data_IF_490419928105
#
_entry.id   IF_490419928105
#
_cell.length_a   1.000
_cell.length_b   1.000
_cell.length_c   1.000
_cell.angle_alpha   90.00
_cell.angle_beta   90.00
_cell.angle_gamma   90.00
#
_symmetry.space_group_name_H-M   'P 1'
#
loop_
_entity.id
_entity.type
_entity.pdbx_description
1 polymer ?
#
# COMPACT_ATOMS: atom_id res chain seq x y z
N UNK A 1 -24.10 10.18 -31.66
CA UNK A 1 -22.72 9.65 -30.69
C UNK A 1 -21.53 11.01 -31.51
N UNK A 2 -21.20 12.24 -30.92
CA UNK A 2 -20.16 13.28 -31.32
C UNK A 2 -18.90 12.32 -31.58
N UNK A 3 -18.15 12.71 -32.57
CA UNK A 3 -16.91 11.96 -32.76
C UNK A 3 -16.22 12.42 -31.30
N UNK A 4 -15.28 11.33 -30.97
CA UNK A 4 -14.34 11.87 -29.90
C UNK A 4 -12.79 12.30 -30.40
N UNK A 5 -12.61 13.36 -30.16
CA UNK A 5 -11.17 14.23 -30.21
C UNK A 5 -10.51 13.52 -29.57
N UNK A 6 -9.59 13.47 -30.56
CA UNK A 6 -8.17 12.80 -30.53
C UNK A 6 -7.33 13.30 -29.04
N UNK A 7 -7.13 12.42 -27.99
CA UNK A 7 -6.01 12.97 -26.71
C UNK A 7 -4.45 13.15 -27.61
N UNK A 8 -3.62 14.04 -27.11
CA UNK A 8 -1.98 14.38 -27.07
C UNK A 8 -2.01 13.19 -26.36
N UNK A 9 -0.94 12.47 -27.38
CA UNK A 9 -0.12 11.70 -26.28
C UNK A 9 1.01 12.12 -25.66
N UNK A 10 1.49 11.21 -24.08
CA UNK A 10 2.44 11.21 -23.49
C UNK A 10 3.97 10.61 -24.04
N UNK A 11 4.34 10.75 -23.90
CA UNK A 11 5.88 10.21 -24.79
C UNK A 11 6.16 8.91 -23.85
N UNK A 12 6.46 8.22 -25.23
CA UNK A 12 7.16 6.72 -24.26
C UNK A 12 5.87 5.88 -23.91
N UNK A 13 6.38 4.64 -23.34
CA UNK A 13 5.88 3.26 -22.96
C UNK A 13 3.98 3.83 -22.15
N UNK A 14 4.41 4.98 -21.58
CA UNK A 14 3.29 5.17 -20.86
C UNK A 14 1.99 5.65 -21.59
N UNK A 15 1.66 6.28 -22.63
CA UNK A 15 0.62 6.31 -23.78
C UNK A 15 0.15 4.54 -23.48
N UNK A 16 0.45 3.84 -24.14
CA UNK A 16 -0.12 2.95 -24.53
C UNK A 16 -0.13 2.33 -22.87
N UNK A 17 0.09 2.36 -22.46
CA UNK A 17 -0.47 2.36 -21.13
C UNK A 17 -1.39 3.02 -20.14
N UNK A 18 -1.78 4.21 -20.39
CA UNK A 18 -3.05 5.20 -20.42
C UNK A 18 -3.70 5.16 -21.11
N UNK A 19 -3.42 5.08 -22.18
CA UNK A 19 -4.84 4.39 -23.24
C UNK A 19 -5.91 3.28 -22.94
N UNK A 20 -5.74 2.27 -21.99
CA UNK A 20 -6.28 1.30 -21.52
C UNK A 20 -6.74 1.54 -20.37
N UNK A 21 -7.16 2.61 -20.02
CA UNK A 21 -8.46 3.66 -18.89
C UNK A 21 -9.22 4.54 -20.36
N UNK A 22 -8.88 4.87 -21.10
CA UNK A 22 -9.73 5.35 -21.89
C UNK A 22 -11.20 5.37 -21.87
N UNK A 23 -11.70 4.33 -21.73
CA UNK A 23 -13.15 4.35 -21.76
C UNK A 23 -13.70 4.23 -20.25
N UNK A 24 -12.53 4.96 -19.44
CA UNK A 24 -13.58 5.27 -18.03
C UNK A 24 -13.49 6.85 -18.00
N UNK A 25 -12.95 7.14 -19.56
CA UNK A 25 -13.31 8.82 -19.21
C UNK A 25 -14.42 9.89 -20.53
N UNK A 26 -15.18 10.18 -20.09
CA UNK A 26 -15.93 10.89 -20.74
C UNK A 26 -15.80 12.08 -21.73
N UNK A 27 -14.61 12.59 -21.22
CA UNK A 27 -14.55 13.62 -21.90
C UNK A 27 -12.69 14.18 -22.18
N UNK A 28 -12.61 14.69 -23.12
CA UNK A 28 -11.05 15.23 -23.69
C UNK A 28 -10.28 15.81 -22.15
N UNK A 29 -10.91 16.43 -21.66
CA UNK A 29 -9.80 16.98 -20.94
C UNK A 29 -9.73 16.21 -19.64
N UNK A 30 -10.66 15.18 -19.28
CA UNK A 30 -10.36 13.83 -18.40
C UNK A 30 -9.50 12.79 -18.62
N UNK A 31 -9.63 12.52 -20.24
CA UNK A 31 -7.78 11.51 -20.72
C UNK A 31 -6.84 12.58 -20.33
N UNK A 32 -6.78 13.70 -20.94
CA UNK A 32 -5.53 14.68 -20.70
C UNK A 32 -5.55 14.86 -19.53
N UNK A 33 -6.03 14.69 -18.64
CA UNK A 33 -5.35 15.07 -17.20
C UNK A 33 -5.24 13.92 -16.77
N UNK A 34 -6.08 12.87 -17.34
CA UNK A 34 -5.08 11.62 -15.97
C UNK A 34 -3.36 11.22 -16.80
N UNK A 35 -3.56 11.36 -18.16
CA UNK A 35 -2.46 11.75 -18.73
C UNK A 35 -1.43 12.05 -18.46
N UNK A 36 -1.76 13.99 -18.07
CA UNK A 36 -0.26 14.93 -17.11
C UNK A 36 -0.23 14.42 -15.83
N UNK A 37 -1.42 13.51 -15.28
CA UNK A 37 -0.98 13.20 -14.05
C UNK A 37 -0.15 11.94 -13.67
N UNK A 38 -0.26 11.28 -14.74
CA UNK A 38 0.65 10.06 -14.51
C UNK A 38 1.73 9.99 -14.84
N UNK A 39 2.01 10.80 -16.32
CA UNK A 39 3.32 11.46 -16.30
C UNK A 39 4.32 12.30 -15.20
N UNK A 40 3.56 12.77 -14.88
CA UNK A 40 4.16 13.98 -13.35
C UNK A 40 4.79 12.66 -12.45
N UNK A 41 3.83 11.84 -11.69
CA UNK A 41 4.06 11.28 -10.49
C UNK A 41 5.27 10.65 -10.64
N UNK A 42 5.72 9.60 -11.77
CA UNK A 42 7.09 9.26 -11.79
C UNK A 42 8.04 9.61 -12.09
N UNK A 43 8.19 11.37 -12.19
CA UNK A 43 9.31 12.06 -12.43
C UNK A 43 10.26 12.07 -11.19
N UNK A 44 11.62 12.15 -11.71
CA UNK A 44 12.66 12.51 -10.47
C UNK A 44 11.95 13.10 -9.22
N UNK A 45 12.73 12.77 -8.05
CA UNK A 45 12.18 13.29 -6.27
C UNK A 45 13.13 14.63 -6.39
N UNK A 46 14.07 15.13 -7.38
CA UNK A 46 14.41 16.66 -7.25
C UNK A 46 13.20 17.19 -7.91
N UNK A 47 12.06 17.41 -8.16
CA UNK A 47 11.39 17.87 -8.59
C UNK A 47 9.76 17.52 -7.21
N UNK A 48 9.37 18.20 -6.81
CA UNK A 48 8.18 18.34 -5.74
C UNK A 48 7.18 17.95 -6.87
N UNK A 49 5.82 17.10 -6.79
CA UNK A 49 5.04 16.50 -6.55
C UNK A 49 4.00 17.09 -6.41
N UNK A 50 3.62 18.52 -6.36
CA UNK A 50 2.64 19.40 -5.84
C UNK A 50 1.77 19.33 -7.45
N UNK A 51 0.39 19.75 -7.23
CA UNK A 51 0.09 20.11 -8.69
C UNK A 51 0.29 20.78 -9.28
N UNK A 52 1.26 21.94 -8.95
CA UNK A 52 1.76 23.01 -9.93
C UNK A 52 2.53 22.44 -10.49
N UNK A 53 3.85 21.92 -9.95
CA UNK A 53 5.23 21.01 -10.39
C UNK A 53 4.79 20.00 -11.75
N UNK A 54 3.52 19.16 -11.69
CA UNK A 54 2.96 18.07 -11.95
C UNK A 54 2.44 19.01 -13.60
N UNK A 55 2.10 20.46 -13.39
CA UNK A 55 1.41 21.34 -14.61
C UNK A 55 2.72 21.74 -15.43
N UNK A 56 4.01 21.34 -14.52
CA UNK A 56 5.30 22.21 -14.85
C UNK A 56 5.11 23.99 -14.42
N UNK A 57 4.77 24.32 -13.88
CA UNK A 57 4.48 25.68 -13.06
C UNK A 57 5.23 25.78 -11.91
N UNK A 58 5.15 27.04 -11.55
CA UNK A 58 6.59 27.31 -10.07
C UNK A 58 5.36 27.42 -8.85
N UNK A 59 5.28 26.82 -8.24
CA UNK A 59 4.74 26.90 -6.99
C UNK A 59 4.44 28.44 -6.24
N UNK A 60 3.32 28.38 -6.30
CA UNK A 60 2.66 29.84 -5.70
C UNK A 60 2.14 30.88 -6.28
N UNK A 61 3.49 31.00 -7.44
CA UNK A 61 3.41 31.94 -8.62
C UNK A 61 2.70 31.67 -9.67
N UNK A 62 2.70 30.58 -10.32
CA UNK A 62 2.27 29.48 -11.31
C UNK A 62 0.73 29.04 -10.64
N UNK A 63 0.20 29.07 -9.73
CA UNK A 63 -0.74 28.37 -9.11
C UNK A 63 -2.21 28.68 -10.01
N UNK A 64 -2.27 29.87 -10.79
CA UNK A 64 -3.61 30.21 -11.46
C UNK A 64 -3.39 29.96 -13.18
N UNK A 65 -2.14 29.05 -13.39
CA UNK A 65 -1.84 29.39 -14.47
C UNK A 65 -3.26 28.12 -15.07
N UNK A 66 -3.91 28.22 -16.43
CA UNK A 66 -4.53 27.03 -17.15
C UNK A 66 -4.21 25.42 -16.73
N UNK A 67 -3.42 25.17 -16.91
CA UNK A 67 -2.92 24.09 -16.74
C UNK A 67 -3.13 23.30 -15.26
N UNK A 68 -2.55 24.31 -14.27
CA UNK A 68 -2.96 23.76 -12.63
C UNK A 68 -4.50 24.30 -12.51
N UNK A 69 -5.02 24.58 -12.89
CA UNK A 69 -6.80 24.60 -12.89
C UNK A 69 -6.95 23.73 -12.95
N UNK A 70 -6.50 22.75 -14.42
CA UNK A 70 -7.10 22.08 -15.28
C UNK A 70 -7.05 21.20 -14.28
N UNK A 71 -5.75 20.32 -13.89
CA UNK A 71 -5.43 19.23 -12.81
C UNK A 71 -6.05 19.77 -11.57
N UNK A 72 -6.26 20.74 -10.85
CA UNK A 72 -7.09 20.83 -9.68
C UNK A 72 -8.66 19.94 -10.24
N UNK A 73 -9.25 20.74 -11.09
CA UNK A 73 -10.16 20.98 -11.29
C UNK A 73 -10.38 19.11 -11.95
N UNK A 74 -9.59 18.57 -12.43
CA UNK A 74 -9.36 16.82 -12.50
C UNK A 74 -9.89 16.28 -11.63
N UNK A 75 -9.00 16.27 -10.55
CA UNK A 75 -8.81 15.64 -9.47
C UNK A 75 -10.04 15.80 -8.03
N UNK A 76 -10.68 17.25 -7.78
CA UNK A 76 -11.73 17.69 -7.37
C UNK A 76 -13.23 17.83 -7.78
N UNK A 77 -13.45 17.81 -8.86
CA UNK A 77 -14.95 18.49 -9.47
C UNK A 77 -14.99 17.32 -10.97
N UNK A 78 -13.90 16.86 -11.80
CA UNK A 78 -14.20 16.42 -12.89
C UNK A 78 -15.08 14.76 -12.64
N UNK A 79 -16.21 14.53 -13.16
CA UNK A 79 -16.92 13.64 -13.04
C UNK A 79 -16.06 11.61 -13.33
N UNK A 80 -15.43 11.39 -13.11
CA UNK A 80 -15.14 10.40 -13.38
C UNK A 80 -14.58 9.39 -11.96
N UNK A 81 -14.78 7.97 -11.62
CA UNK A 81 -15.17 7.47 -10.31
C UNK A 81 -13.88 6.64 -10.21
N UNK A 82 -13.23 7.08 -9.10
CA UNK A 82 -12.27 6.54 -8.71
C UNK A 82 -11.85 4.89 -8.66
N UNK A 83 -12.80 4.45 -8.10
CA UNK A 83 -13.11 2.95 -8.06
C UNK A 83 -13.10 2.27 -9.39
N UNK A 84 -13.82 3.14 -10.63
CA UNK A 84 -13.46 2.49 -11.74
C UNK A 84 -12.55 2.20 -12.15
N UNK A 85 -11.51 3.40 -12.22
CA UNK A 85 -9.94 3.35 -11.97
C UNK A 85 -8.95 2.23 -11.84
N UNK A 86 -9.42 2.05 -10.46
CA UNK A 86 -8.64 1.09 -9.68
C UNK A 86 -9.35 -0.37 -10.35
N UNK A 87 -10.35 -0.75 -10.66
CA UNK A 87 -10.91 -1.81 -10.89
C UNK A 87 -10.21 -1.83 -12.45
N UNK A 88 -10.09 -1.58 -13.25
CA UNK A 88 -9.11 -1.75 -14.58
C UNK A 88 -7.98 -1.58 -14.32
N UNK A 89 -6.94 -0.92 -13.47
CA UNK A 89 -5.81 -1.17 -12.92
C UNK A 89 -5.71 -2.86 -12.61
N UNK A 90 -7.04 -2.97 -11.26
CA UNK A 90 -6.67 -4.54 -11.33
C UNK A 90 -6.70 -5.73 -12.45
N UNK A 91 -7.80 -5.18 -13.27
CA UNK A 91 -8.28 -5.85 -14.58
C UNK A 91 -6.78 -6.21 -14.83
N UNK A 92 -6.08 -5.09 -15.23
CA UNK A 92 -4.39 -5.12 -15.94
C UNK A 92 -3.39 -6.39 -15.27
N UNK A 93 -3.30 -5.77 -14.07
CA UNK A 93 -2.40 -6.61 -13.20
C UNK A 93 -2.95 -8.30 -13.05
N UNK A 94 -3.95 -8.42 -13.13
CA UNK A 94 -4.67 -10.15 -13.81
C UNK A 94 -4.16 -10.30 -14.62
N UNK A 95 -4.63 -9.66 -15.84
CA UNK A 95 -4.08 -9.91 -16.99
C UNK A 95 -2.50 -10.46 -17.62
N UNK A 96 -1.99 -9.67 -17.27
CA UNK A 96 -0.24 -9.84 -16.99
C UNK A 96 0.20 -10.77 -16.20
N UNK A 97 0.69 -11.89 -17.10
CA UNK A 97 1.27 -13.19 -16.51
C UNK A 97 2.54 -13.21 -15.20
N UNK A 98 3.20 -12.10 -15.39
CA UNK A 98 4.18 -11.48 -14.81
C UNK A 98 3.70 -11.33 -12.99
N UNK A 99 2.53 -10.42 -13.10
CA UNK A 99 1.67 -9.81 -11.94
C UNK A 99 0.68 -10.64 -11.66
N UNK A 100 0.20 -11.43 -12.37
CA UNK A 100 -1.05 -11.97 -12.39
C UNK A 100 -1.33 -12.72 -10.68
N UNK A 101 -2.63 -12.68 -10.15
CA UNK A 101 -2.62 -13.53 -8.83
C UNK A 101 -2.16 -14.71 -8.66
N UNK A 102 -2.06 -15.43 -7.65
CA UNK A 102 -2.35 -16.88 -7.24
C UNK A 102 -2.82 -17.25 -6.26
N UNK A 103 -3.58 -18.57 -5.73
CA UNK A 103 -3.39 -18.56 -4.27
C UNK A 103 -2.28 -19.20 -3.69
N UNK A 104 -1.04 -18.96 -3.86
CA UNK A 104 -0.10 -19.40 -3.32
C UNK A 104 0.60 -17.63 -2.52
N UNK A 105 -0.13 -16.87 -3.30
CA UNK A 105 0.18 -15.56 -2.40
C UNK A 105 -0.33 -14.91 -1.04
N UNK A 106 -0.11 -13.61 -0.79
CA UNK A 106 -0.82 -13.31 0.45
C UNK A 106 -1.77 -12.12 -0.31
N UNK A 107 -2.67 -12.24 0.62
CA UNK A 107 -3.36 -10.05 0.67
C UNK A 107 -2.62 -9.66 2.16
N UNK A 108 -1.66 -8.21 2.17
CA UNK A 108 -1.07 -7.94 3.63
C UNK A 108 -2.04 -6.93 3.50
N UNK A 109 -2.28 -6.70 4.68
CA UNK A 109 -3.09 -5.49 5.50
C UNK A 109 -2.09 -4.72 6.72
N UNK A 110 -2.53 -2.97 6.25
CA UNK A 110 -1.74 -2.33 6.55
C UNK A 110 -2.20 -1.10 7.20
N UNK A 111 -2.03 -0.42 7.95
CA UNK A 111 -2.09 1.08 8.50
C UNK A 111 -0.96 2.11 7.84
N UNK A 112 -1.17 3.33 7.22
CA UNK A 112 -0.37 4.19 7.04
C UNK A 112 -0.70 6.04 7.72
N UNK A 113 -0.11 5.93 8.34
CA UNK A 113 -0.25 8.02 9.12
C UNK A 113 0.84 8.25 8.27
N UNK A 114 0.48 9.66 7.58
CA UNK A 114 0.86 10.55 6.98
C UNK A 114 0.45 12.03 7.89
N UNK A 115 1.74 12.88 7.93
CA UNK A 115 1.68 14.17 8.99
C UNK A 115 0.81 14.99 8.28
N UNK A 116 -0.24 15.65 8.40
CA UNK A 116 -0.65 16.99 7.57
C UNK A 116 -0.65 18.20 8.95
N UNK A 117 -0.58 19.19 7.92
CA UNK A 117 -0.97 20.25 8.94
C UNK A 117 -2.40 21.18 8.85
N UNK A 118 -3.17 21.87 9.63
CA UNK A 118 -4.23 22.37 9.36
C UNK A 118 -5.36 21.25 10.11
N UNK A 119 -6.56 21.82 9.71
CA UNK A 119 -7.62 21.37 10.20
C UNK A 119 -9.00 20.77 8.89
N UNK A 120 -8.36 21.62 7.84
CA UNK A 120 -9.37 22.45 6.18
C UNK A 120 -9.29 20.34 5.37
N UNK A 121 -8.54 19.94 5.57
CA UNK A 121 -8.29 18.19 4.52
C UNK A 121 -9.50 17.74 5.29
N UNK A 122 -10.06 16.38 4.85
CA UNK A 122 -10.80 15.41 5.19
C UNK A 122 -10.06 14.70 5.68
N UNK A 123 -10.78 13.58 6.71
CA UNK A 123 -9.72 13.23 7.56
C UNK A 123 -8.83 13.21 8.72
N UNK A 124 -8.58 14.43 8.19
CA UNK A 124 -7.37 14.92 9.12
C UNK A 124 -7.81 14.97 10.87
N UNK A 125 -6.67 14.29 11.82
CA UNK A 125 -7.01 14.43 13.04
C UNK A 125 -6.15 14.15 14.07
N UNK A 126 -5.97 14.37 15.27
CA UNK A 126 -5.06 13.35 16.06
C UNK A 126 -5.22 12.07 16.16
N UNK A 127 -4.09 11.24 15.65
CA UNK A 127 -3.97 9.75 15.28
C UNK A 127 -2.75 9.16 15.35
N UNK A 128 -2.90 7.87 15.81
CA UNK A 128 -1.60 7.53 16.04
C UNK A 128 -0.87 7.30 14.57
N UNK A 129 0.22 8.15 14.30
CA UNK A 129 1.02 7.81 13.31
C UNK A 129 2.32 7.03 13.29
N UNK A 130 2.57 5.66 12.96
CA UNK A 130 3.35 4.60 12.72
C UNK A 130 4.54 4.78 12.53
N UNK A 131 4.55 6.16 11.43
CA UNK A 131 5.99 5.72 10.89
C UNK A 131 6.60 7.16 12.26
N UNK A 132 6.07 7.60 12.79
CA UNK A 132 6.31 8.80 13.36
C UNK A 132 6.25 8.05 15.23
N UNK A 133 5.84 7.17 15.08
CA UNK A 133 5.55 6.39 16.71
C UNK A 133 4.96 7.55 17.84
N UNK A 134 3.87 8.38 17.52
CA UNK A 134 2.96 9.11 18.06
C UNK A 134 1.99 9.63 17.32
N UNK A 135 1.18 9.95 18.87
CA UNK A 135 -0.64 10.56 18.51
C UNK A 135 0.22 11.79 17.73
N UNK A 136 0.11 12.11 16.58
CA UNK A 136 -0.09 13.45 15.57
C UNK A 136 -1.45 13.93 14.98
N UNK A 137 -1.19 15.11 14.21
CA UNK A 137 -1.88 15.26 13.24
C UNK A 137 -1.71 15.13 11.86
N UNK A 138 -2.72 13.97 11.69
CA UNK A 138 -2.27 13.36 10.31
C UNK A 138 -3.95 12.36 9.40
N UNK A 139 -3.45 12.01 8.63
CA UNK A 139 -4.27 11.08 7.70
C UNK A 139 -3.56 9.52 8.26
N UNK A 140 -4.53 8.40 8.70
CA UNK A 140 -4.23 7.18 8.62
C UNK A 140 -5.28 6.87 7.36
N UNK A 141 -3.84 6.16 6.10
CA UNK A 141 -5.09 5.08 5.18
C UNK A 141 -4.61 3.68 5.75
N UNK A 142 -6.01 2.75 5.66
CA UNK A 142 -5.63 1.10 5.55
C UNK A 142 -5.46 1.13 3.91
N UNK A 143 -4.25 -0.15 3.83
CA UNK A 143 -3.88 -0.12 2.50
C UNK A 143 -4.27 -1.80 2.80
N UNK A 144 -4.91 -2.60 1.12
CA UNK A 144 -4.30 -3.97 1.52
C UNK A 144 -3.20 -3.97 0.09
N UNK A 145 -2.15 -4.79 0.43
CA UNK A 145 -1.34 -5.44 -0.73
C UNK A 145 -1.13 -6.54 -1.07
N UNK A 146 -1.33 -7.01 -2.11
CA UNK A 146 -1.24 -8.38 -2.81
C UNK A 146 0.22 -8.60 -3.07
N UNK A 147 0.97 -10.11 -2.52
CA UNK A 147 2.41 -10.26 -2.79
C UNK A 147 2.23 -11.56 -2.83
N UNK A 148 3.41 -12.27 -3.56
CA UNK A 148 4.34 -13.49 -3.56
C UNK A 148 5.29 -13.55 -3.39
N UNK A 149 5.87 -12.98 -3.08
CA UNK A 149 7.49 -12.32 -2.32
C UNK A 149 8.46 -11.83 -3.97
N UNK A 150 8.06 -11.95 -5.31
CA UNK A 150 8.60 -11.99 -6.28
C UNK A 150 7.62 -10.35 -6.77
N UNK A 151 6.47 -10.45 -6.76
CA UNK A 151 5.63 -8.40 -7.07
C UNK A 151 5.33 -8.27 -5.64
N UNK A 152 4.96 -7.03 -5.67
CA UNK A 152 3.80 -6.41 -4.66
C UNK A 152 2.94 -5.50 -5.29
N UNK A 153 1.62 -5.29 -5.19
CA UNK A 153 1.11 -4.08 -5.94
C UNK A 153 -0.32 -3.56 -4.42
N UNK A 154 -0.49 -2.17 -4.59
CA UNK A 154 -1.34 -2.07 -3.49
C UNK A 154 -2.90 -2.98 -4.44
N UNK A 155 -4.13 -3.07 -3.56
CA UNK A 155 -4.74 -3.23 -3.90
C UNK A 155 -6.45 -2.37 -4.05
N UNK A 156 -6.61 -2.15 -2.62
CA UNK A 156 -7.25 -1.23 -2.43
C UNK A 156 -7.49 -0.33 -0.93
N UNK A 157 -7.67 0.89 -0.88
CA UNK A 157 -6.81 2.04 0.09
C UNK A 157 -8.05 2.54 0.54
N UNK A 158 -8.37 2.92 1.68
CA UNK A 158 -9.06 3.74 2.47
C UNK A 158 -9.21 4.54 3.85
N UNK A 159 -8.98 6.32 3.48
CA UNK A 159 -8.91 7.04 4.31
C UNK A 159 -9.56 6.33 5.82
N UNK A 160 -9.04 6.21 7.04
CA UNK A 160 -9.76 6.70 8.61
C UNK A 160 -10.40 7.85 8.59
N UNK A 161 -11.95 7.86 8.93
CA UNK A 161 -11.87 9.33 9.33
C UNK A 161 -12.42 9.39 10.99
N UNK A 162 -11.51 10.22 11.27
CA UNK A 162 -11.61 10.33 12.82
C UNK A 162 -13.15 11.01 13.49
N UNK A 163 -13.39 10.51 14.52
CA UNK A 163 -14.92 9.93 15.18
C UNK A 163 -15.45 11.76 15.42
N UNK A 164 -14.97 12.84 14.89
CA UNK A 164 -15.21 14.06 14.85
C UNK A 164 -15.42 15.30 13.66
N UNK A 165 -15.13 14.41 12.63
CA UNK A 165 -15.52 14.47 11.19
C UNK A 165 -17.29 14.34 11.30
N UNK A 166 -17.53 13.39 11.98
CA UNK A 166 -19.27 12.78 11.67
C UNK A 166 -19.81 13.77 12.70
N UNK A 167 -21.19 14.54 12.42
CA UNK A 167 -21.68 15.46 12.97
C UNK A 167 -22.43 14.29 14.46
N UNK A 168 -22.64 14.96 15.86
CA UNK A 168 -23.14 14.01 16.69
C UNK A 168 -24.82 13.85 16.41
N UNK A 169 -24.90 12.70 16.50
CA UNK A 169 -26.04 11.59 15.87
C UNK A 169 -26.23 10.30 16.67
N UNK A 170 -27.56 10.25 17.10
CA UNK A 170 -27.36 9.08 17.88
C UNK A 170 -26.86 7.32 16.81
N UNK A 171 -26.90 7.33 16.04
CA UNK A 171 -26.18 6.12 15.25
C UNK A 171 -24.75 6.58 14.99
N UNK A 172 -23.91 6.22 16.21
CA UNK A 172 -22.67 5.77 16.45
C UNK A 172 -22.25 4.67 16.14
N UNK A 173 -23.62 3.25 15.77
CA UNK A 173 -23.13 2.43 15.57
C UNK A 173 -22.95 1.97 13.95
N UNK A 174 -22.23 2.25 13.46
CA UNK A 174 -22.14 2.13 12.26
C UNK A 174 -21.01 2.24 11.58
N UNK A 175 -19.86 3.55 12.12
CA UNK A 175 -18.76 3.56 11.40
C UNK A 175 -18.10 1.95 11.52
N UNK A 176 -17.14 1.57 11.01
CA UNK A 176 -16.45 0.30 10.99
C UNK A 176 -15.15 1.05 11.67
N UNK A 177 -14.65 0.27 12.88
CA UNK A 177 -13.96 0.60 13.37
C UNK A 177 -12.87 0.05 12.51
N UNK A 178 -11.23 0.94 13.09
CA UNK A 178 -10.48 0.32 11.71
C UNK A 178 -10.17 -0.79 11.14
N UNK A 179 -10.35 -1.83 12.10
CA UNK A 179 -10.63 -3.13 11.49
C UNK A 179 -11.62 -3.80 10.96
N UNK A 180 -13.00 -3.14 11.18
CA UNK A 180 -13.40 -3.49 10.06
C UNK A 180 -13.89 -3.06 8.97
N UNK A 181 -12.97 -2.15 8.70
CA UNK A 181 -12.91 -1.59 7.18
C UNK A 181 -11.67 -2.52 6.75
N UNK A 182 -10.97 -2.99 7.19
CA UNK A 182 -9.67 -3.78 7.04
C UNK A 182 -9.77 -5.09 6.35
N UNK A 183 -11.00 -5.77 7.20
CA UNK A 183 -11.19 -6.71 7.19
C UNK A 183 -12.09 -6.83 5.18
N UNK A 184 -12.58 -5.74 5.20
CA UNK A 184 -13.68 -5.68 3.81
C UNK A 184 -12.92 -5.11 2.80
N UNK A 185 -11.66 -4.44 2.93
CA UNK A 185 -11.05 -4.19 1.82
C UNK A 185 -10.34 -5.68 1.57
N UNK A 186 -9.92 -6.65 2.22
CA UNK A 186 -9.13 -7.57 2.18
C UNK A 186 -10.35 -9.17 0.91
N UNK A 187 -11.28 -8.86 1.61
CA UNK A 187 -12.38 -9.08 1.07
C UNK A 187 -13.10 -8.68 -0.49
N UNK A 188 -12.81 -7.56 -0.47
CA UNK A 188 -12.92 -6.96 -1.71
C UNK A 188 -11.89 -7.24 -2.95
N UNK A 189 -10.47 -7.54 -2.27
CA UNK A 189 -9.41 -7.75 -2.78
C UNK A 189 -9.73 -9.71 -3.45
N UNK A 190 -9.95 -10.61 -2.50
CA UNK A 190 -10.86 -11.66 -3.11
C UNK A 190 -11.49 -11.68 -3.98
N UNK A 191 -12.89 -10.66 -4.01
CA UNK A 191 -14.21 -10.67 -5.04
C UNK A 191 -13.43 -10.35 -6.35
N UNK A 192 -12.77 -9.45 -5.85
CA UNK A 192 -11.74 -8.58 -7.36
C UNK A 192 -10.56 -9.91 -8.45
N UNK A 193 -10.39 -11.39 -7.47
CA UNK A 193 -10.43 -12.21 -8.24
C UNK A 193 -8.65 -12.39 -7.82
N UNK A 194 -8.41 -11.73 -6.57
CA UNK A 194 -7.12 -11.71 -6.03
C UNK A 194 -6.88 -13.38 -5.20
N UNK A 195 -6.77 -14.04 -5.75
CA UNK A 195 -6.49 -15.89 -5.02
C UNK A 195 -5.04 -14.94 -3.82
N UNK A 196 -5.84 -15.63 -2.89
CA UNK A 196 -4.40 -15.62 -1.62
C UNK A 196 -4.40 -16.87 -1.17
N UNK A 197 -3.32 -17.63 -0.02
CA UNK A 197 -3.62 -18.17 0.74
C UNK A 197 -3.95 -18.09 2.09
N UNK A 198 -3.62 -16.85 2.37
CA UNK A 198 -4.03 -16.05 3.76
C UNK A 198 -3.85 -14.51 3.57
N UNK A 199 -4.60 -13.96 4.25
CA UNK A 199 -4.42 -12.50 4.77
C UNK A 199 -3.98 -12.76 5.83
N UNK A 200 -2.86 -11.56 5.60
CA UNK A 200 -1.42 -11.28 6.58
C UNK A 200 -1.51 -10.02 7.54
N UNK A 201 -1.25 -9.69 8.66
CA UNK A 201 -1.64 -8.71 8.99
C UNK A 201 -0.63 -8.53 10.19
N UNK A 202 -0.62 -7.13 11.37
CA UNK A 202 0.18 -7.24 12.16
C UNK A 202 -0.60 -7.30 13.77
N UNK A 203 -0.31 -6.85 14.82
CA UNK A 203 -0.83 -7.22 15.82
C UNK A 203 -1.62 -5.77 16.03
N UNK A 204 -1.77 -4.69 15.81
CA UNK A 204 -2.54 -3.39 15.72
C UNK A 204 -3.72 -4.00 15.04
N UNK A 205 -3.93 -4.69 13.92
CA UNK A 205 -5.03 -5.44 13.67
C UNK A 205 -5.82 -6.28 14.46
N UNK A 206 -5.17 -6.98 15.28
CA UNK A 206 -5.96 -7.88 16.45
C UNK A 206 -5.98 -7.53 17.33
N UNK A 207 -7.12 -6.34 17.55
CA UNK A 207 -7.75 -5.99 18.35
C UNK A 207 -8.70 -6.01 19.10
N UNK A 208 -10.06 -6.81 17.99
CA UNK A 208 -11.11 -7.41 18.36
C UNK A 208 -11.13 -8.62 18.10
N UNK A 209 -12.61 -9.31 18.02
CA UNK A 209 -12.72 -10.68 17.54
C UNK A 209 -13.98 -10.45 16.38
N UNK A 210 -14.34 -9.14 16.41
CA UNK A 210 -15.49 -8.88 15.00
C UNK A 210 -14.59 -8.78 13.63
N UNK A 211 -13.16 -8.62 13.67
CA UNK A 211 -12.21 -8.56 12.64
C UNK A 211 -11.91 -10.06 11.88
N UNK A 212 -12.08 -11.05 12.85
CA UNK A 212 -11.74 -12.57 12.64
C UNK A 212 -13.05 -13.05 12.21
N UNK A 213 -14.15 -12.73 12.80
CA UNK A 213 -15.55 -13.01 12.71
C UNK A 213 -15.67 -12.62 11.20
N UNK A 214 -15.01 -11.10 10.67
CA UNK A 214 -15.44 -10.54 8.98
C UNK A 214 -14.24 -11.38 8.04
N UNK A 215 -12.94 -11.87 8.76
CA UNK A 215 -12.38 -12.60 7.53
C UNK A 215 -13.09 -14.05 7.65
N UNK A 216 -13.46 -14.77 8.57
CA UNK A 216 -14.39 -16.00 8.69
C UNK A 216 -15.38 -15.76 7.43
N UNK A 217 -16.24 -14.50 8.00
CA UNK A 217 -17.30 -14.93 6.91
C UNK A 217 -17.37 -14.67 5.32
N UNK A 218 -15.88 -14.11 5.08
CA UNK A 218 -15.43 -13.49 3.74
C UNK A 218 -15.16 -14.92 3.25
N UNK A 219 -14.88 -16.36 3.87
CA UNK A 219 -14.28 -17.45 3.89
C UNK A 219 -12.52 -16.87 3.60
N UNK A 220 -11.95 -16.02 4.37
CA UNK A 220 -10.33 -15.94 4.10
C UNK A 220 -9.82 -16.70 5.14
N UNK A 221 -8.82 -17.23 4.69
CA UNK A 221 -8.00 -17.89 5.77
C UNK A 221 -6.79 -16.64 6.86
N UNK A 222 -6.35 -16.50 7.74
CA UNK A 222 -5.45 -15.48 8.05
C UNK A 222 -4.26 -15.87 8.88
N UNK A 223 -2.91 -15.41 8.54
CA UNK A 223 -2.25 -15.42 9.84
C UNK A 223 -1.57 -14.19 10.28
N UNK A 224 -1.87 -14.24 11.52
CA UNK A 224 -1.91 -12.54 12.12
C UNK A 224 -1.21 -12.39 13.28
N UNK A 225 -0.48 -11.25 13.71
CA UNK A 225 0.42 -11.41 14.83
C UNK A 225 -0.10 -10.97 16.06
N UNK A 226 -0.16 -11.66 17.06
CA UNK A 226 -0.62 -10.78 18.55
C UNK A 226 0.42 -10.73 19.50
N UNK A 227 0.30 -9.60 20.24
CA UNK A 227 1.11 -9.28 21.20
C UNK A 227 1.92 -9.72 22.03
N UNK A 228 2.70 -10.37 22.76
CA UNK A 228 3.35 -11.16 23.57
C UNK A 228 2.23 -11.27 24.95
N UNK A 229 1.53 -10.19 25.58
CA UNK A 229 1.35 -10.15 26.59
C UNK A 229 -0.23 -10.09 26.55
N UNK A 230 -1.26 -10.51 25.10
CA UNK A 230 -2.47 -10.38 25.20
C UNK A 230 -2.75 -11.46 25.91
N UNK A 231 -3.62 -10.86 26.25
CA UNK A 231 -4.40 -11.73 28.19
C UNK A 231 -5.73 -12.40 27.48
N UNK A 232 -5.39 -13.64 27.92
CA UNK A 232 -6.55 -14.48 27.43
C UNK A 232 -7.57 -15.44 28.53
N UNK A 233 -8.23 -15.27 28.95
CA UNK A 233 -9.32 -16.47 29.70
C UNK A 233 -8.57 -18.45 29.01
N UNK A 234 -7.81 -18.55 30.61
CA UNK A 234 -7.33 -20.12 30.33
C UNK A 234 -7.42 -20.42 31.84
N UNK A 235 -7.45 -21.71 32.39
CA UNK A 235 -7.58 -22.19 33.64
C UNK A 235 -6.54 -21.87 34.46
N UNK A 236 -6.32 -21.54 35.35
CA UNK A 236 -5.06 -21.17 36.61
C UNK A 236 -3.85 -21.90 36.57
N UNK A 237 -3.94 -22.91 35.65
CA UNK A 237 -2.63 -23.39 35.63
C UNK A 237 -2.20 -23.58 34.59
N UNK A 238 -2.62 -22.94 33.29
CA UNK A 238 -2.11 -22.84 31.99
C UNK A 238 -1.77 -21.69 31.52
N UNK A 239 -1.16 -21.28 30.22
CA UNK A 239 -1.14 -20.23 29.90
C UNK A 239 -2.25 -19.34 29.73
N UNK A 240 -1.65 -17.70 29.72
CA UNK A 240 -2.90 -16.83 30.08
C UNK A 240 -2.27 -15.83 29.02
N UNK A 241 -0.83 -16.08 28.23
CA UNK A 241 -0.42 -15.16 27.27
C UNK A 241 0.09 -15.93 25.81
N UNK A 242 0.30 -15.52 25.01
CA UNK A 242 1.40 -15.79 23.84
C UNK A 242 2.61 -16.40 24.16
N UNK A 243 3.26 -15.18 25.04
CA UNK A 243 4.23 -15.46 25.94
C UNK A 243 4.88 -17.02 26.69
N UNK A 244 3.53 -16.93 27.59
CA UNK A 244 3.70 -17.90 28.48
C UNK A 244 3.37 -19.72 27.57
N UNK A 245 2.38 -19.36 26.71
CA UNK A 245 2.56 -20.13 26.28
C UNK A 245 3.53 -21.08 25.32
N UNK A 246 4.54 -20.07 24.77
CA UNK A 246 5.63 -20.04 24.13
C UNK A 246 6.84 -20.67 25.12
N UNK A 247 6.88 -20.22 26.34
CA UNK A 247 7.72 -20.73 27.60
C UNK A 247 7.41 -22.13 28.15
N UNK A 248 5.81 -22.32 27.85
CA UNK A 248 5.38 -23.96 27.74
C UNK A 248 5.95 -24.54 27.25
N UNK A 249 6.43 -24.42 25.84
CA UNK A 249 7.22 -25.93 25.19
C UNK A 249 8.61 -25.93 25.33
N UNK A 250 8.26 -27.02 25.18
CA UNK A 250 10.02 -28.30 25.40
C UNK A 250 10.98 -27.51 24.78
N UNK A 251 12.24 -27.00 25.45
CA UNK A 251 13.21 -26.81 24.40
C UNK A 251 14.42 -27.45 25.12
N UNK A 252 15.34 -27.57 24.70
CA UNK A 252 16.75 -28.28 24.93
C UNK A 252 17.77 -27.55 24.61
N UNK A 253 18.13 -27.83 23.04
CA UNK A 253 18.63 -27.18 22.19
C UNK A 253 18.61 -27.32 20.92
N UNK A 254 19.04 -26.66 19.98
CA UNK A 254 19.10 -27.48 18.74
C UNK A 254 19.38 -28.64 18.33
N UNK A 255 19.82 -29.69 18.98
CA UNK A 255 19.92 -31.47 18.64
C UNK A 255 18.56 -31.99 19.23
N UNK A 256 17.88 -31.25 20.32
CA UNK A 256 17.10 -32.08 20.75
C UNK A 256 15.95 -30.97 20.88
N UNK A 257 15.51 -30.58 20.00
CA UNK A 257 14.41 -29.27 19.82
C UNK A 257 13.29 -29.30 20.65
N UNK A 258 12.65 -30.11 21.21
CA UNK A 258 11.75 -30.75 22.06
C UNK A 258 9.92 -30.53 20.84
N UNK A 259 9.44 -29.65 21.27
CA UNK A 259 8.44 -29.17 20.32
C UNK A 259 8.52 -28.38 19.09
N UNK A 260 9.87 -27.82 19.27
CA UNK A 260 10.12 -26.70 18.07
C UNK A 260 10.95 -27.56 16.96
N UNK A 261 10.56 -26.79 15.46
CA UNK A 261 10.74 -27.60 14.42
C UNK A 261 11.71 -26.46 13.76
N UNK A 262 12.64 -26.64 13.13
CA UNK A 262 13.58 -25.54 12.46
C UNK A 262 13.07 -25.48 11.32
N UNK A 263 13.25 -24.25 11.18
CA UNK A 263 12.41 -23.75 9.61
C UNK A 263 13.85 -22.67 9.09
N UNK A 264 13.72 -22.96 7.90
CA UNK A 264 14.83 -22.18 6.59
C UNK A 264 14.05 -21.55 6.55
N UNK A 265 14.80 -19.99 6.43
CA UNK A 265 13.92 -18.77 5.97
C UNK A 265 15.29 -18.13 4.73
N UNK A 266 14.44 -17.68 3.66
CA UNK A 266 15.34 -17.18 2.55
C UNK A 266 15.04 -16.17 2.05
N UNK A 267 16.00 -15.11 2.12
CA UNK A 267 15.61 -13.81 1.81
C UNK A 267 16.20 -13.36 -0.04
N UNK A 268 15.68 -12.81 -0.64
CA UNK A 268 16.09 -11.92 -1.97
C UNK A 268 17.48 -11.63 -2.37
N UNK A 269 18.42 -11.34 -1.12
CA UNK A 269 19.76 -11.13 -1.93
C UNK A 269 20.65 -12.48 -1.69
N UNK A 270 19.42 -13.49 -0.83
CA UNK A 270 20.46 -14.69 -0.87
C UNK A 270 20.76 -15.49 -0.09
N UNK A 271 20.81 -14.66 1.15
CA UNK A 271 21.37 -14.82 2.61
C UNK A 271 20.11 -16.08 3.14
N UNK A 272 20.22 -17.25 3.97
CA UNK A 272 19.01 -17.85 4.82
C UNK A 272 19.52 -17.60 6.21
N UNK A 273 18.30 -17.58 6.93
CA UNK A 273 18.26 -17.90 8.43
C UNK A 273 17.62 -19.15 8.82
N UNK A 274 18.38 -19.22 9.84
CA UNK A 274 17.66 -20.84 10.60
C UNK A 274 16.66 -20.18 11.48
N UNK A 275 15.07 -20.31 11.55
CA UNK A 275 14.39 -19.56 12.45
C UNK A 275 13.85 -21.42 13.09
N UNK A 276 13.14 -21.25 14.43
CA UNK A 276 12.15 -22.44 14.97
C UNK A 276 10.75 -21.82 14.88
N UNK A 277 9.97 -23.05 14.98
CA UNK A 277 8.65 -22.52 14.80
C UNK A 277 8.03 -23.99 16.24
N UNK A 278 6.71 -23.64 16.09
CA UNK A 278 5.90 -24.72 17.41
C UNK A 278 4.38 -24.41 17.46
N UNK A 279 3.87 -25.13 17.12
CA UNK A 279 1.93 -25.17 17.93
C UNK A 279 2.13 -24.99 19.29
N UNK A 280 1.72 -24.19 19.58
CA UNK A 280 1.52 -23.32 21.20
C UNK A 280 -0.47 -23.67 21.69
N UNK A 281 -0.33 -23.98 22.69
CA UNK A 281 -1.42 -24.03 23.65
C UNK A 281 -1.67 -22.86 24.45
N UNK A 282 -3.20 -22.46 24.15
CA UNK A 282 -3.39 -20.74 24.95
C UNK A 282 -5.30 -21.07 24.85
N UNK A 283 -5.78 -20.99 25.58
CA UNK A 283 -7.05 -20.62 25.73
C UNK A 283 -7.59 -21.68 24.91
N UNK A 284 -8.29 -20.76 23.43
CA UNK A 284 -9.20 -21.77 22.84
C UNK A 284 -7.85 -22.51 21.40
N UNK A 285 -6.72 -21.17 21.67
CA UNK A 285 -6.00 -21.97 20.34
C UNK A 285 -5.34 -23.22 20.72
N UNK A 286 -5.24 -23.72 19.64
CA UNK A 286 -4.18 -25.31 19.61
C UNK A 286 -4.19 -25.93 18.36
N UNK A 287 -3.11 -26.75 18.05
CA UNK A 287 -2.57 -27.38 16.54
C UNK A 287 -4.41 -28.40 16.96
N UNK A 288 -5.02 -28.85 17.23
CA UNK A 288 -6.57 -29.49 17.19
C UNK A 288 -7.56 -28.65 16.76
N UNK A 289 -7.30 -27.02 17.83
CA UNK A 289 -8.43 -26.07 17.51
C UNK A 289 -8.37 -25.57 15.82
N UNK A 290 -9.42 -25.10 15.36
CA UNK A 290 -9.94 -24.52 13.99
C UNK A 290 -9.05 -23.18 13.99
N UNK A 291 -8.71 -22.71 15.51
CA UNK A 291 -7.65 -21.60 15.58
C UNK A 291 -6.21 -21.56 16.10
N UNK A 292 -5.17 -21.69 15.41
CA UNK A 292 -4.48 -21.97 15.61
C UNK A 292 -3.01 -20.87 16.33
N UNK A 293 -2.52 -20.89 17.56
CA UNK A 293 -1.32 -19.76 17.58
C UNK A 293 0.27 -20.99 17.70
N UNK A 294 0.75 -19.95 16.39
CA UNK A 294 2.05 -20.79 16.29
C UNK A 294 3.18 -20.23 17.09
N UNK A 295 3.82 -20.30 17.24
CA UNK A 295 4.90 -19.45 17.63
C UNK A 295 6.47 -19.39 16.83
N UNK A 296 6.97 -18.59 16.19
CA UNK A 296 7.98 -18.60 15.49
C UNK A 296 9.02 -17.28 15.94
N UNK A 297 10.64 -18.09 16.20
CA UNK A 297 11.53 -17.43 16.68
C UNK A 297 13.00 -17.70 16.21
N UNK A 298 13.94 -16.66 16.39
CA UNK A 298 15.52 -17.05 15.99
C UNK A 298 15.86 -17.58 17.26
N UNK A 299 15.11 -17.64 18.47
CA UNK A 299 15.78 -18.40 19.71
C UNK A 299 14.70 -18.88 20.96
N UNK A 300 14.29 -19.66 20.62
CA UNK A 300 13.14 -20.73 21.42
C UNK A 300 13.52 -20.22 22.92
N UNK A 301 14.81 -20.04 23.82
CA UNK A 301 14.84 -19.75 25.09
C UNK A 301 15.16 -18.65 25.46
N UNK A 302 15.44 -17.60 24.98
CA UNK A 302 15.28 -16.08 24.93
C UNK A 302 14.05 -15.21 24.73
N UNK A 303 13.33 -16.06 23.30
CA UNK A 303 12.37 -15.55 22.77
C UNK A 303 12.20 -13.93 22.81
N UNK A 304 13.55 -13.41 22.16
CA UNK A 304 13.87 -11.96 21.46
C UNK A 304 12.66 -11.41 21.14
N UNK A 305 12.07 -10.24 21.38
CA UNK A 305 11.31 -9.40 20.73
C UNK A 305 11.02 -9.09 19.48
N UNK A 306 12.29 -8.53 19.18
CA UNK A 306 12.53 -8.26 17.69
C UNK A 306 12.10 -9.20 16.80
N UNK A 307 12.62 -10.68 17.07
CA UNK A 307 12.54 -12.00 16.34
C UNK A 307 11.93 -12.89 16.84
N UNK A 308 10.70 -12.83 17.53
CA UNK A 308 9.77 -13.48 18.00
C UNK A 308 8.59 -13.35 17.54
N UNK A 309 7.49 -14.09 17.01
CA UNK A 309 6.34 -13.88 16.70
C UNK A 309 5.38 -14.57 16.74
N UNK A 310 4.17 -14.48 17.55
CA UNK A 310 3.43 -15.30 18.21
C UNK A 310 2.02 -14.90 17.10
N UNK A 311 1.54 -16.18 16.35
CA UNK A 311 0.46 -15.87 15.02
C UNK A 311 -0.80 -16.64 15.36
N UNK A 312 -1.53 -16.07 15.12
CA UNK A 312 -2.78 -16.61 15.43
C UNK A 312 -2.99 -17.01 13.68
N UNK A 313 -3.68 -18.32 13.38
CA UNK A 313 -4.06 -18.56 12.12
C UNK A 313 -5.39 -19.41 12.29
N UNK A 314 -6.40 -19.84 11.50
CA UNK A 314 -7.53 -20.38 11.03
C UNK A 314 -6.80 -21.48 9.73
N UNK A 315 -6.01 -21.82 9.01
CA UNK A 315 -5.48 -22.71 8.91
C UNK A 315 -5.06 -23.53 9.29
N UNK A 316 -5.57 -25.07 9.21
CA UNK A 316 -5.52 -26.03 9.86
C UNK A 316 -4.44 -26.44 10.02
N UNK A 317 -3.79 -27.38 11.31
CA UNK A 317 -2.66 -28.45 11.56
C UNK A 317 -2.86 -29.57 10.55
N UNK A 318 -1.87 -29.93 9.67
CA UNK A 318 -1.53 -31.26 8.87
C UNK A 318 -2.55 -32.17 9.22
N UNK A 319 -2.11 -32.85 10.88
CA UNK A 319 -2.76 -33.89 11.21
C UNK A 319 -3.75 -33.47 12.22
N UNK A 320 -4.24 -32.60 12.03
CA UNK A 320 -5.63 -32.20 13.06
C UNK A 320 -6.81 -33.06 11.95
N UNK A 321 -7.91 -32.94 13.40
CA UNK A 321 -8.89 -34.02 13.02
C UNK A 321 -9.96 -33.39 12.36
N UNK A 322 -10.10 -31.79 11.90
CA UNK A 322 -10.75 -30.71 11.67
C UNK A 322 -10.74 -30.85 10.41
N UNK A 323 -8.77 -30.91 10.02
CA UNK A 323 -8.36 -30.83 8.74
C UNK A 323 -9.19 -31.06 7.07
N UNK A 324 -9.52 -32.22 7.32
CA UNK A 324 -10.43 -32.94 6.26
C UNK A 324 -11.70 -32.45 6.04
N UNK A 325 -12.60 -31.36 6.71
CA UNK A 325 -13.72 -30.80 7.10
C UNK A 325 -13.29 -29.16 7.07
N UNK A 326 -12.52 -28.72 6.69
CA UNK A 326 -11.97 -27.42 6.73
C UNK A 326 -12.45 -26.63 5.54
N UNK A 327 -12.39 -25.44 5.35
CA UNK A 327 -13.06 -24.62 4.28
C UNK A 327 -11.57 -24.72 3.82
N UNK A 328 -10.13 -24.54 4.35
CA UNK A 328 -9.16 -24.30 4.21
C UNK A 328 -7.99 -25.14 4.11
N UNK A 329 -7.33 -25.78 2.79
CA UNK A 329 -6.04 -26.67 3.17
C UNK A 329 -5.08 -26.52 3.86
N UNK A 330 -4.87 -27.45 4.81
CA UNK A 330 -3.91 -27.31 5.86
C UNK A 330 -2.80 -26.60 5.87
N UNK A 331 -1.97 -26.08 6.89
CA UNK A 331 -0.40 -25.30 6.24
C UNK A 331 0.17 -25.93 7.68
N UNK A 332 1.24 -26.27 7.28
CA UNK A 332 2.12 -26.48 8.15
C UNK A 332 3.38 -25.60 8.82
N UNK A 333 4.19 -25.80 9.43
CA UNK A 333 5.30 -24.44 10.51
C UNK A 333 5.89 -23.55 9.45
N UNK A 334 6.19 -24.34 8.28
CA UNK A 334 7.22 -23.65 7.35
C UNK A 334 6.29 -22.74 6.70
N UNK A 335 5.10 -23.25 6.21
CA UNK A 335 3.95 -22.20 5.47
C UNK A 335 3.63 -20.81 6.44
N UNK A 336 3.44 -21.51 7.51
CA UNK A 336 2.89 -20.33 8.13
C UNK A 336 4.05 -18.91 8.39
N UNK A 337 5.25 -19.57 8.68
CA UNK A 337 6.73 -18.70 8.99
C UNK A 337 6.47 -18.05 7.58
N UNK A 338 6.45 -18.38 6.48
CA UNK A 338 6.78 -18.47 5.34
C UNK A 338 5.58 -17.31 4.45
N UNK A 339 4.56 -17.60 5.00
CA UNK A 339 2.80 -16.30 4.86
C UNK A 339 3.40 -15.14 5.64
N UNK A 340 3.91 -15.66 6.99
CA UNK A 340 3.93 -14.11 7.75
C UNK A 340 5.11 -13.30 7.67
N UNK A 341 6.55 -14.31 6.99
CA UNK A 341 7.64 -13.64 6.54
C UNK A 341 7.36 -12.83 4.76
N UNK A 342 5.71 -12.74 4.60
CA UNK A 342 5.74 -11.77 3.52
C UNK A 342 5.15 -10.75 3.83
N UNK A 343 4.73 -10.64 5.10
CA UNK A 343 4.00 -8.81 5.84
C UNK A 343 4.94 -7.68 5.52
N UNK A 344 6.20 -7.47 5.27
CA UNK A 344 7.49 -6.79 5.46
C UNK A 344 6.97 -6.07 4.31
N UNK A 345 6.41 -6.33 2.75
CA UNK A 345 6.33 -6.34 1.02
C UNK A 345 5.25 -4.84 1.40
N UNK A 346 4.34 -4.91 2.36
CA UNK A 346 3.21 -3.52 2.51
C UNK A 346 4.16 -2.44 3.26
N UNK A 347 5.33 -2.48 4.10
CA UNK A 347 6.36 -1.53 4.35
C UNK A 347 7.25 -1.23 3.09
N UNK A 348 7.35 -2.17 2.45
CA UNK A 348 8.25 -1.89 1.34
C UNK A 348 7.34 -0.90 0.34
N UNK A 349 6.14 -0.95 0.07
CA UNK A 349 5.24 -0.90 -0.73
C UNK A 349 4.98 0.83 -0.32
N UNK A 350 4.79 0.78 1.02
CA UNK A 350 4.73 2.53 1.49
C UNK A 350 6.21 3.09 1.32
N UNK A 351 7.08 2.43 1.56
CA UNK A 351 8.13 3.48 0.95
C UNK A 351 8.24 3.38 -0.07
N UNK A 352 8.01 3.13 -1.13
CA UNK A 352 8.25 3.46 -2.46
C UNK A 352 6.89 4.60 -3.00
N UNK A 353 5.54 3.86 -2.22
CA UNK A 353 4.55 4.76 -3.24
C UNK A 353 4.63 6.45 -2.22
N UNK A 354 4.89 6.67 -1.28
CA UNK A 354 5.37 7.84 -0.12
C UNK A 354 6.35 8.60 -0.53
N UNK A 355 7.74 7.58 -1.05
CA UNK A 355 9.12 8.64 -0.88
C UNK A 355 9.15 9.12 -2.70
N UNK A 356 8.58 7.55 -3.63
CA UNK A 356 9.14 7.72 -5.00
C UNK A 356 7.70 8.24 -5.54
N UNK A 357 6.40 7.70 -4.76
CA UNK A 357 5.61 8.34 -5.88
C UNK A 357 3.97 9.55 -5.11
N UNK A 358 4.90 10.73 -4.13
CA UNK A 358 4.01 11.34 -3.64
C UNK A 358 2.69 11.32 -2.88
N UNK A 359 2.97 10.08 -2.46
CA UNK A 359 1.55 9.41 -1.54
C UNK A 359 1.19 10.56 -0.69
N UNK A 360 2.40 11.02 -0.29
CA UNK A 360 2.56 11.58 1.46
C UNK A 360 1.97 12.92 0.93
N UNK A 361 2.52 13.59 0.41
CA UNK A 361 3.02 14.87 0.00
C UNK A 361 1.58 15.66 -0.82
N UNK A 362 0.92 15.02 -1.38
CA UNK A 362 -0.36 15.81 -1.59
C UNK A 362 -1.19 16.66 -1.15
N UNK A 363 -1.67 17.80 -2.13
CA UNK A 363 -2.20 19.53 -1.45
C UNK A 363 -3.61 19.20 -1.38
N UNK A 364 -3.95 18.17 -1.68
CA UNK A 364 -5.42 18.09 -1.95
C UNK A 364 -6.62 17.94 -1.18
N UNK A 365 -7.63 18.63 -0.57
CA UNK A 365 -8.37 18.58 0.19
C UNK A 365 -9.58 17.75 0.78
N UNK A 366 -10.71 17.76 -0.47
CA UNK A 366 -11.57 16.61 -0.45
C UNK A 366 -11.73 15.40 -0.06
N UNK A 367 -12.43 14.65 0.67
CA UNK A 367 -12.19 13.16 0.41
C UNK A 367 -11.92 12.37 -1.19
N UNK A 368 -12.95 12.82 -2.16
CA UNK A 368 -12.72 12.83 -3.28
C UNK A 368 -12.00 13.16 -4.13
N UNK A 369 -10.79 14.08 -3.81
CA UNK A 369 -9.55 14.44 -4.33
C UNK A 369 -8.58 13.38 -3.60
N UNK A 370 -8.17 12.85 -2.33
CA UNK A 370 -7.50 11.96 -2.06
C UNK A 370 -7.79 10.86 -2.40
N UNK A 371 -9.01 10.12 -2.47
CA UNK A 371 -9.11 9.09 -2.88
C UNK A 371 -8.44 8.58 -4.29
N UNK A 372 -8.46 10.05 -5.15
CA UNK A 372 -8.23 9.56 -6.60
C UNK A 372 -6.89 10.06 -6.61
N UNK A 373 -6.31 10.57 -5.96
CA UNK A 373 -4.77 11.11 -5.68
C UNK A 373 -4.11 9.49 -5.35
N UNK A 374 -4.69 9.17 -4.95
CA UNK A 374 -4.19 7.52 -3.96
C UNK A 374 -4.53 6.30 -5.28
N UNK A 375 -5.58 6.43 -6.08
CA UNK A 375 -5.58 5.20 -6.97
C UNK A 375 -4.87 6.13 -8.26
N UNK A 376 -4.36 7.24 -8.36
CA UNK A 376 -3.43 7.52 -9.47
C UNK A 376 -1.76 7.07 -9.19
N UNK A 377 -1.88 7.33 -7.80
CA UNK A 377 -0.39 6.71 -7.29
C UNK A 377 0.11 5.43 -7.43
N UNK A 378 -1.14 4.34 -7.26
CA UNK A 378 -1.46 3.08 -7.34
C UNK A 378 -1.08 2.45 -8.92
N UNK A 379 -2.17 3.42 -9.86
CA UNK A 379 -1.90 3.82 -11.54
C UNK A 379 -0.20 3.58 -11.47
N UNK A 380 0.19 4.52 -11.31
CA UNK A 380 1.82 4.95 -11.50
C UNK A 380 2.63 3.89 -11.10
N UNK A 381 2.57 3.44 -9.42
CA UNK A 381 2.92 2.45 -9.17
C UNK A 381 2.78 1.11 -9.99
N UNK A 382 1.88 0.70 -10.46
CA UNK A 382 1.61 -0.49 -11.62
C UNK A 382 2.31 -0.74 -12.57
N UNK A 383 2.31 0.43 -13.19
CA UNK A 383 2.69 1.12 -14.67
C UNK A 383 4.31 0.68 -14.49
N UNK A 384 4.96 0.83 -12.80
CA UNK A 384 6.26 0.25 -13.17
C UNK A 384 6.32 -1.11 -13.07
N UNK A 385 6.04 -1.78 -13.00
CA UNK A 385 6.00 -2.94 -12.86
C UNK A 385 5.32 -3.84 -13.99
N UNK A 386 4.14 -3.33 -15.01
CA UNK A 386 4.33 -3.54 -16.59
C UNK A 386 5.07 -2.69 -17.26
N UNK A 387 6.62 -1.84 -16.52
CA UNK A 387 7.58 -1.76 -17.51
C UNK A 387 8.62 -2.26 -17.11
N UNK A 388 8.57 -3.15 -16.09
CA UNK A 388 9.81 -3.99 -15.19
C UNK A 388 10.06 -5.21 -16.22
N UNK A 389 9.03 -5.70 -16.70
CA UNK A 389 8.55 -7.00 -17.16
C UNK A 389 8.59 -6.99 -18.95
N UNK A 390 8.47 -5.47 -19.13
CA UNK A 390 8.41 -5.18 -21.01
C UNK A 390 10.02 -5.44 -21.25
N UNK A 391 10.59 -6.26 -21.88
CA UNK A 391 11.52 -6.05 -22.73
C UNK A 391 12.34 -4.29 -23.10
N UNK A 392 13.65 -3.70 -22.73
CA UNK A 392 13.58 -3.18 -23.32
C UNK A 392 13.39 -2.14 -24.88
N UNK A 393 12.62 -2.02 -25.16
CA UNK A 393 12.57 -1.55 -26.85
C UNK A 393 13.56 -0.69 -27.56
N UNK A 394 13.61 -0.78 -28.89
CA UNK A 394 14.48 0.54 -29.37
C UNK A 394 14.29 1.90 -29.04
N UNK A 395 15.26 2.54 -28.90
CA UNK A 395 15.37 4.11 -28.28
C UNK A 395 14.46 4.72 -29.70
N UNK A 396 13.37 4.71 -29.14
CA UNK A 396 12.93 5.89 -30.90
C UNK A 396 13.31 7.50 -30.41
N UNK A 397 14.09 7.99 -30.73
CA UNK A 397 15.17 9.33 -30.73
C UNK A 397 14.44 10.24 -31.51
N UNK A 398 13.18 9.51 -32.43
CA UNK A 398 12.20 11.03 -33.19
C UNK A 398 11.28 11.27 -32.53
N UNK A 399 11.25 11.14 -31.33
CA UNK A 399 10.10 11.67 -30.20
C UNK A 399 9.60 13.10 -29.91
N UNK A 400 9.13 14.37 -30.72
CA UNK A 400 9.01 15.29 -30.33
C UNK A 400 8.88 15.65 -28.45
N UNK A 401 9.46 16.91 -28.16
CA UNK A 401 9.47 17.31 -27.11
C UNK A 401 8.18 17.71 -26.83
N UNK A 402 7.32 17.20 -25.56
CA UNK A 402 6.03 18.01 -25.18
C UNK A 402 5.82 19.56 -25.90
N UNK A 403 5.17 20.19 -26.57
CA UNK A 403 5.13 21.91 -26.61
C UNK A 403 3.98 21.69 -25.59
N UNK A 404 3.40 22.94 -24.92
CA UNK A 404 2.25 23.52 -24.64
C UNK A 404 1.36 23.87 -25.43
N UNK A 405 0.43 22.77 -25.72
CA UNK A 405 -0.27 23.59 -27.17
C UNK A 405 -1.73 24.63 -26.42
N UNK A 406 -1.48 25.51 -27.22
CA UNK A 406 -2.05 26.71 -26.54
C UNK A 406 -3.75 26.42 -27.40
N UNK A 407 -4.26 25.95 -28.09
CA UNK A 407 -5.49 25.73 -28.65
C UNK A 407 -6.76 25.80 -27.82
N UNK A 408 -7.93 26.55 -28.16
CA UNK A 408 -8.80 26.44 -27.76
C UNK A 408 -10.06 25.17 -27.43
N UNK A 409 -9.82 24.50 -25.97
CA UNK A 409 -11.15 23.59 -26.11
C UNK A 409 -12.46 23.93 -25.84
N UNK A 410 -13.33 25.34 -26.03
CA UNK A 410 -14.08 25.65 -25.50
C UNK A 410 -14.26 27.06 -26.91
N UNK A 411 -15.44 26.83 -27.36
CA UNK A 411 -15.73 28.31 -28.04
C UNK A 411 -15.22 29.56 -27.94
N UNK A 412 -15.08 30.10 -28.95
CA UNK A 412 -14.07 31.92 -29.05
C UNK A 412 -14.55 32.50 -29.00
N UNK A 413 -14.05 33.38 -27.50
CA UNK A 413 -14.25 34.75 -27.42
C UNK A 413 -12.58 35.22 -27.01
N UNK A 414 -12.67 36.07 -28.12
CA UNK A 414 -11.00 37.06 -28.83
C UNK A 414 -10.98 37.98 -27.65
N UNK A 415 -10.11 38.56 -26.81
CA UNK A 415 -9.67 39.74 -26.21
C UNK A 415 -8.07 40.40 -27.00
N UNK A 416 -8.07 41.46 -27.61
CA UNK A 416 -6.90 41.36 -28.40
C UNK A 416 -5.84 41.55 -27.27
N UNK A 417 -4.55 41.41 -27.55
CA UNK A 417 -3.33 41.53 -26.18
C UNK A 417 -2.98 42.94 -26.30
N UNK A 418 -2.62 43.41 -24.93
CA UNK A 418 -1.65 44.47 -24.97
C UNK A 418 -0.42 44.67 -25.20
N UNK A 419 0.26 45.66 -26.06
CA UNK A 419 2.03 45.63 -26.27
C UNK A 419 2.64 46.03 -25.10
N UNK A 420 3.69 45.45 -24.82
CA UNK A 420 4.97 44.86 -23.77
C UNK A 420 6.52 44.99 -24.70
N UNK A 421 7.10 46.45 -24.14
CA UNK A 421 8.67 46.20 -24.98
C UNK A 421 9.25 45.76 -23.94
N UNK A 422 10.43 45.14 -25.01
CA UNK A 422 11.48 44.12 -24.29
C UNK A 422 12.67 44.62 -23.30
N UNK A 423 12.59 44.30 -22.14
CA UNK A 423 14.33 44.37 -21.16
C UNK A 423 14.61 43.07 -20.66
N UNK A 424 16.06 43.37 -21.24
CA UNK A 424 17.30 41.97 -21.34
C UNK A 424 16.80 40.67 -21.38
N UNK A 425 17.97 40.65 -22.43
CA UNK A 425 18.18 39.28 -22.96
C UNK A 425 18.86 38.94 -22.06
N UNK A 426 18.94 37.29 -21.83
CA UNK A 426 19.62 36.41 -20.42
C UNK A 426 19.16 34.97 -21.35
N UNK A 427 20.44 34.68 -21.46
CA UNK A 427 20.66 32.82 -22.02
C UNK A 427 19.44 32.26 -22.30
N UNK A 428 19.39 32.26 -24.02
CA UNK A 428 18.37 30.77 -24.38
C UNK A 428 18.82 29.53 -24.22
N UNK A 429 18.30 29.15 -23.20
CA UNK A 429 18.53 27.52 -23.05
C UNK A 429 17.09 27.05 -22.16
N UNK A 430 16.23 26.71 -22.44
CA UNK A 430 15.01 26.19 -21.15
C UNK A 430 15.59 25.00 -21.01
N UNK A 431 15.61 24.45 -19.40
CA UNK A 431 15.85 23.21 -18.91
C UNK A 431 15.02 22.69 -19.34
N UNK A 432 15.40 21.83 -20.23
CA UNK A 432 14.86 20.28 -21.18
C UNK A 432 14.17 19.78 -19.99
N UNK A 433 13.06 18.88 -20.76
CA UNK A 433 12.32 18.08 -19.60
C UNK A 433 12.99 16.74 -19.68
N UNK A 434 13.30 15.84 -18.52
CA UNK A 434 13.81 14.92 -18.30
C UNK A 434 13.17 13.63 -19.11
N UNK A 435 13.37 12.71 -20.00
CA UNK A 435 12.90 11.98 -20.94
C UNK A 435 12.23 11.05 -20.02
N UNK A 436 11.02 10.24 -20.28
CA UNK A 436 9.88 9.45 -19.60
C UNK A 436 10.48 8.18 -19.81
N UNK A 437 11.72 7.91 -20.23
CA UNK A 437 12.47 6.47 -20.50
C UNK A 437 12.75 5.93 -19.20
N UNK A 438 13.93 7.08 -18.49
CA UNK A 438 14.67 6.27 -18.08
C UNK A 438 14.30 6.24 -16.32
N UNK A 439 13.30 7.18 -16.50
CA UNK A 439 12.67 6.95 -14.63
C UNK A 439 11.59 5.60 -14.29
N UNK A 440 11.38 5.67 -15.36
CA UNK A 440 11.00 3.85 -14.52
C UNK A 440 11.44 2.75 -14.27
N UNK A 441 12.43 2.70 -15.47
CA UNK A 441 13.76 1.25 -14.68
C UNK A 441 14.43 1.85 -13.83
N UNK A 442 14.72 3.01 -13.31
CA UNK A 442 15.46 3.36 -12.63
C UNK A 442 15.04 3.23 -11.60
N UNK A 443 13.82 3.75 -10.89
CA UNK A 443 12.62 3.22 -9.98
C UNK A 443 12.38 1.67 -9.37
N UNK A 444 12.78 1.19 -10.57
CA UNK A 444 12.06 -0.19 -10.07
C UNK A 444 13.64 -0.80 -9.94
N UNK A 445 14.88 -0.49 -10.73
CA UNK A 445 16.22 -0.93 -10.47
C UNK A 445 16.46 -0.61 -8.98
N UNK A 446 15.95 0.89 -8.28
CA UNK A 446 16.09 1.65 -6.92
C UNK A 446 15.41 0.13 -6.29
N UNK A 447 14.21 -0.28 -6.56
CA UNK A 447 13.47 -0.84 -5.99
C UNK A 447 14.04 -2.60 -5.55
N UNK A 448 14.92 -2.76 -6.31
CA UNK A 448 15.59 -3.98 -6.62
C UNK A 448 17.41 -3.81 -5.76
N UNK A 449 17.59 -2.76 -5.41
CA UNK A 449 18.62 -1.88 -4.40
C UNK A 449 18.61 -1.77 -3.22
N UNK A 450 17.15 -0.98 -2.97
CA UNK A 450 16.57 -1.06 -1.38
C UNK A 450 15.35 -2.09 -0.73
N UNK A 451 16.33 -3.28 -1.06
CA UNK A 451 15.16 -4.38 -0.27
C UNK A 451 14.97 -4.23 0.97
N UNK A 452 14.51 -5.12 1.57
CA UNK A 452 14.10 -5.22 3.40
C UNK A 452 15.58 -6.47 3.69
N UNK A 453 16.99 -5.73 3.67
CA UNK A 453 17.84 -6.20 4.22
C UNK A 453 18.12 -6.46 5.38
N UNK A 454 17.46 -5.80 6.86
CA UNK A 454 17.65 -6.08 7.78
C UNK A 454 16.53 -5.51 8.64
N UNK A 455 16.33 -6.05 10.34
CA UNK A 455 15.20 -5.81 11.11
C UNK A 455 14.34 -4.21 10.63
N UNK A 456 13.48 -4.28 11.13
CA UNK A 456 12.50 -3.07 11.32
C UNK A 456 12.67 -3.27 13.21
N UNK A 457 12.78 -2.18 13.23
CA UNK A 457 13.16 -1.85 14.77
C UNK A 457 11.78 -1.66 14.77
N UNK A 458 11.15 -2.47 16.18
CA UNK A 458 9.44 -1.48 16.32
C UNK A 458 9.51 -0.39 17.25
N UNK A 459 8.20 0.43 17.38
CA UNK A 459 8.40 1.67 17.62
C UNK A 459 8.26 2.35 18.90
N UNK A 460 9.28 1.78 19.83
CA UNK A 460 9.31 1.93 21.27
C UNK A 460 10.99 2.04 21.36
N UNK A 461 10.32 3.39 21.80
CA UNK A 461 11.46 4.24 22.48
C UNK A 461 13.07 4.99 21.52
N UNK A 462 12.53 5.99 21.33
CA UNK A 462 13.67 6.91 21.48
C UNK A 462 13.03 8.35 22.38
N UNK A 463 12.88 8.15 23.63
CA UNK A 463 12.67 8.61 24.90
C UNK A 463 14.09 8.82 25.50
N UNK A 464 13.97 9.81 26.17
CA UNK A 464 15.35 10.67 27.39
C UNK A 464 16.39 11.26 26.56
N UNK A 465 16.22 12.26 26.22
CA UNK A 465 17.07 13.67 26.26
C UNK A 465 16.33 14.80 26.61
N UNK A 466 16.32 14.84 27.68
CA UNK A 466 15.47 16.48 27.80
C UNK A 466 16.38 17.25 28.85
N UNK A 467 17.20 17.92 27.80
CA UNK A 467 18.14 19.09 28.53
C UNK A 467 17.26 19.85 28.93
N UNK A 468 16.98 20.05 29.89
CA UNK A 468 16.46 20.64 31.06
C UNK A 468 17.00 22.55 30.84
N UNK A 469 16.19 23.51 30.88
CA UNK A 469 16.27 24.71 31.30
C UNK A 469 15.28 25.10 31.58
#
# INVERSE_FOLDING_TARGET
>A
MTARRPCPPVPGPLEDYAARFDGLFFSLAQRRGFREYLTGLPAPRERNKTITCLAGAEPVAGAGIPGVQRLQFFLSESPWEAEQVNDRRLELLREEPATAPHDGGVIVIDDSGDRKDGMATAHVGRQWLGRYGKTDNGIVTVTTVWTDGRVYYPLHTTPYTPAHHFTPGPHRSGLPHETAAAAALAARGKEAGFGCRAVVADCACSVGDDWYLALRAAGLAYVVALKPHRGTWARTDQPHTPIEAAHALTWKDAKRPGDWTPVERHFRDGHTETWWAADARLGGYGPDSPCRLVVATTDPAGLPEKATWYLATNLPHPDAPHAATSPHPPADLVEIVRLYGLRPWIEQSYKQIKDELDWADFQVRSDRAIRRHQILVNCAFSFCWDQWFTPPGPLDTTAPDPRPDEGPERGTHTVPPAPTSPLAQGLTSHPFPAHPRRHPQSMVASMDGQRPTRRTPGPDRRGHHRTRH
#
